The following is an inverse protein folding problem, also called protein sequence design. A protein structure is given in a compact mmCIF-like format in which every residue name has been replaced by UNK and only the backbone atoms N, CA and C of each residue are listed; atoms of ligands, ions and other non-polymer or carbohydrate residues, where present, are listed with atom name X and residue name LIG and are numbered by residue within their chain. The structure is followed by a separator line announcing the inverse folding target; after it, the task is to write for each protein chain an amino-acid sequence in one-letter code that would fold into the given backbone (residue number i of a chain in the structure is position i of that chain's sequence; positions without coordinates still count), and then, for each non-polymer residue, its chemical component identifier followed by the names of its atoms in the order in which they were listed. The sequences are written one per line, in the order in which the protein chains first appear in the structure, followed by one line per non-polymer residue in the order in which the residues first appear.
data_IF_835288254934
#
_entry.id   IF_835288254934
#
_cell.length_a   1.000
_cell.length_b   1.000
_cell.length_c   1.000
_cell.angle_alpha   90.00
_cell.angle_beta   90.00
_cell.angle_gamma   90.00
#
_symmetry.space_group_name_H-M   'P 1'
#
loop_
_entity.id
_entity.type
_entity.pdbx_description
1 polymer ?
#
# COMPACT_ATOMS: atom_id res chain seq x y z
N UNK A 1 19.80 -33.83 -82.29
CA UNK A 1 21.32 -33.01 -81.06
C UNK A 1 20.02 -32.93 -80.82
N UNK A 2 20.27 -33.09 -79.24
CA UNK A 2 19.30 -32.46 -78.16
C UNK A 2 19.90 -31.95 -76.91
N UNK A 3 19.99 -30.30 -76.55
CA UNK A 3 20.72 -29.59 -75.37
C UNK A 3 19.86 -29.82 -74.41
N UNK A 4 20.18 -30.27 -73.42
CA UNK A 4 20.01 -30.65 -72.15
C UNK A 4 20.37 -29.27 -71.39
N UNK A 5 19.52 -28.58 -70.86
CA UNK A 5 19.87 -27.48 -69.85
C UNK A 5 19.82 -27.47 -68.46
N UNK A 6 20.46 -27.72 -67.88
CA UNK A 6 20.24 -27.95 -66.49
C UNK A 6 20.50 -26.62 -65.33
N UNK A 7 19.20 -26.37 -65.14
CA UNK A 7 18.99 -25.26 -63.98
C UNK A 7 19.52 -25.63 -62.40
N UNK A 8 20.20 -24.79 -62.17
CA UNK A 8 21.12 -25.19 -60.98
C UNK A 8 20.02 -23.96 -59.78
N UNK A 9 19.19 -24.59 -58.85
CA UNK A 9 18.88 -23.20 -58.14
C UNK A 9 19.49 -23.32 -56.60
N UNK A 10 20.17 -22.46 -56.80
CA UNK A 10 20.72 -21.48 -55.90
C UNK A 10 19.40 -21.16 -54.41
N UNK A 11 19.36 -22.61 -53.26
CA UNK A 11 18.71 -21.59 -52.19
C UNK A 11 19.46 -21.43 -50.98
N UNK A 12 19.04 -20.02 -51.02
CA UNK A 12 19.75 -18.91 -50.15
C UNK A 12 19.11 -18.79 -49.29
N UNK A 13 19.39 -19.46 -47.65
CA UNK A 13 18.95 -19.75 -46.72
C UNK A 13 19.33 -18.55 -45.62
N UNK A 14 18.34 -17.61 -45.11
CA UNK A 14 18.39 -16.24 -44.83
C UNK A 14 18.06 -17.18 -43.13
N UNK A 15 19.21 -16.85 -42.41
CA UNK A 15 19.19 -17.51 -40.76
C UNK A 15 19.00 -15.67 -40.38
N UNK A 16 17.49 -15.48 -39.95
CA UNK A 16 17.24 -14.36 -38.90
C UNK A 16 17.31 -15.12 -37.29
N UNK A 17 18.50 -14.34 -37.28
CA UNK A 17 18.47 -14.59 -35.19
C UNK A 17 18.20 -13.83 -34.71
N UNK A 18 16.80 -13.66 -34.56
CA UNK A 18 16.23 -12.96 -33.31
C UNK A 18 16.67 -12.78 -31.94
N UNK A 19 17.18 -11.42 -31.62
CA UNK A 19 17.54 -10.92 -31.04
C UNK A 19 16.76 -10.95 -29.45
N UNK A 20 16.50 -11.72 -28.76
CA UNK A 20 15.91 -11.68 -27.37
C UNK A 20 16.18 -11.05 -26.38
N UNK A 21 15.68 -9.37 -26.48
CA UNK A 21 15.76 -8.30 -25.12
C UNK A 21 15.29 -9.15 -24.49
N UNK A 22 16.19 -9.40 -23.22
CA UNK A 22 15.20 -9.54 -21.83
C UNK A 22 15.63 -8.16 -21.09
N UNK A 23 14.23 -7.72 -21.10
CA UNK A 23 14.14 -6.31 -19.80
C UNK A 23 14.42 -6.99 -18.45
N UNK A 24 15.55 -7.21 -18.14
CA UNK A 24 15.96 -7.24 -16.64
C UNK A 24 15.29 -5.82 -16.18
N UNK A 25 13.80 -6.02 -15.44
CA UNK A 25 13.54 -5.40 -14.37
C UNK A 25 14.11 -5.43 -13.21
N UNK A 26 15.00 -4.21 -13.00
CA UNK A 26 15.83 -4.30 -11.71
C UNK A 26 15.09 -3.49 -10.69
N UNK A 27 14.05 -4.45 -9.96
CA UNK A 27 13.85 -4.36 -8.75
C UNK A 27 14.45 -2.85 -7.89
N UNK A 28 14.60 -1.97 -7.93
CA UNK A 28 15.00 -0.57 -7.22
C UNK A 28 15.27 -0.72 -5.57
N UNK A 29 15.88 -1.67 -5.11
CA UNK A 29 16.20 -1.28 -3.81
C UNK A 29 16.36 -0.24 -2.83
N UNK A 30 15.04 0.41 -2.58
CA UNK A 30 15.30 1.81 -2.38
C UNK A 30 16.23 1.51 -0.77
N UNK A 31 17.42 2.78 -1.32
CA UNK A 31 18.43 2.53 -0.28
C UNK A 31 17.49 2.78 1.30
N UNK A 32 18.17 2.62 2.19
CA UNK A 32 17.69 3.21 3.68
C UNK A 32 18.50 4.70 3.69
N UNK A 33 16.89 5.11 3.76
CA UNK A 33 17.01 6.92 4.26
C UNK A 33 18.46 6.81 5.43
N UNK A 34 19.87 7.64 5.01
CA UNK A 34 20.81 7.65 6.16
C UNK A 34 20.12 8.72 7.71
N UNK A 35 19.59 8.28 8.24
CA UNK A 35 18.82 9.19 9.55
C UNK A 35 19.88 9.73 10.14
N UNK A 36 21.05 9.89 9.47
CA UNK A 36 22.62 10.43 10.40
C UNK A 36 22.21 10.31 12.23
N UNK A 37 22.96 11.17 13.04
CA UNK A 37 23.19 11.04 14.46
C UNK A 37 21.69 11.26 15.06
N UNK A 38 20.51 11.88 14.26
CA UNK A 38 19.52 12.32 15.14
C UNK A 38 18.26 11.34 15.25
N UNK A 39 18.47 9.69 14.83
CA UNK A 39 17.38 9.08 14.62
C UNK A 39 17.73 7.71 14.10
N UNK A 40 16.70 7.08 13.93
CA UNK A 40 16.52 5.48 13.69
C UNK A 40 15.35 5.56 12.55
N UNK A 41 15.82 4.62 11.61
CA UNK A 41 14.93 4.37 10.37
C UNK A 41 13.86 3.73 11.07
N UNK A 42 12.77 4.04 10.82
CA UNK A 42 11.37 3.45 11.52
C UNK A 42 10.23 3.46 9.69
N UNK A 43 8.79 2.55 10.04
CA UNK A 43 7.86 3.06 9.23
C UNK A 43 7.12 4.20 9.66
N UNK A 44 6.32 5.49 8.80
CA UNK A 44 4.88 5.92 9.50
C UNK A 44 4.08 5.48 9.20
N UNK A 45 3.36 5.52 9.81
CA UNK A 45 1.74 4.68 9.05
C UNK A 45 1.03 5.86 8.93
N UNK A 46 -0.53 5.87 8.78
CA UNK A 46 -1.78 6.41 8.36
C UNK A 46 -2.59 5.81 7.96
N UNK A 47 -3.52 5.89 9.02
CA UNK A 47 -4.77 5.18 8.60
C UNK A 47 -6.07 5.72 8.72
N UNK A 48 -6.88 5.87 7.79
CA UNK A 48 -7.97 7.01 7.45
C UNK A 48 -8.99 6.68 8.12
N UNK A 49 -10.11 6.23 9.03
CA UNK A 49 -10.95 5.40 9.52
C UNK A 49 -12.42 6.45 9.11
N UNK A 50 -13.42 5.68 7.96
CA UNK A 50 -14.34 6.53 8.25
C UNK A 50 -15.33 6.86 9.05
N UNK A 51 -16.89 7.56 9.30
CA UNK A 51 -16.87 7.27 10.18
C UNK A 51 -18.44 6.86 10.12
N UNK A 52 -18.83 6.97 8.54
CA UNK A 52 -20.45 6.59 8.08
C UNK A 52 -20.73 5.29 8.29
N UNK A 53 -21.02 5.07 8.51
CA UNK A 53 -21.80 3.31 8.65
C UNK A 53 -23.24 3.12 8.22
N UNK A 54 -23.99 2.12 7.71
CA UNK A 54 -25.29 1.67 7.94
C UNK A 54 -26.24 2.48 8.80
N UNK A 55 -26.00 2.49 10.12
CA UNK A 55 -26.49 2.61 10.95
C UNK A 55 -26.46 3.73 11.72
N UNK A 56 -25.68 4.95 10.84
CA UNK A 56 -25.02 5.92 11.72
C UNK A 56 -24.02 6.73 11.67
N UNK A 57 -23.38 7.02 12.51
CA UNK A 57 -21.99 7.30 12.52
C UNK A 57 -21.03 6.76 13.76
N UNK A 58 -19.96 6.44 13.80
CA UNK A 58 -19.25 5.51 14.84
C UNK A 58 -18.59 7.29 15.45
N UNK A 59 -19.52 6.71 16.99
CA UNK A 59 -19.45 8.14 17.86
C UNK A 59 -17.51 8.19 18.36
N UNK A 60 -17.67 9.06 18.90
CA UNK A 60 -16.56 9.20 19.73
C UNK A 60 -15.86 8.47 20.88
N UNK A 61 -17.14 7.93 21.74
CA UNK A 61 -17.02 6.80 22.76
C UNK A 61 -16.58 5.43 22.04
N UNK A 62 -16.75 5.38 20.75
CA UNK A 62 -16.85 3.84 20.12
C UNK A 62 -15.31 3.93 19.25
N UNK A 63 -15.09 5.28 19.19
CA UNK A 63 -13.68 5.50 18.58
C UNK A 63 -12.77 5.35 19.69
N UNK A 64 -12.64 5.66 21.37
CA UNK A 64 -12.17 5.50 22.03
C UNK A 64 -12.09 4.48 22.64
N UNK A 65 -13.05 3.43 22.90
CA UNK A 65 -13.19 2.42 23.39
C UNK A 65 -12.38 1.18 22.46
N UNK A 66 -12.50 1.68 21.10
CA UNK A 66 -11.61 0.85 19.75
C UNK A 66 -10.20 1.07 19.74
N UNK A 67 -9.78 2.37 19.87
CA UNK A 67 -8.28 3.02 20.32
C UNK A 67 -7.90 2.23 21.67
N UNK A 68 -8.68 2.15 22.71
CA UNK A 68 -8.36 1.60 23.98
C UNK A 68 -7.99 0.01 24.03
N UNK A 69 -9.21 -0.72 23.16
CA UNK A 69 -9.25 -1.78 23.17
C UNK A 69 -8.22 -2.70 21.88
N UNK A 70 -8.22 -2.01 20.68
CA UNK A 70 -7.66 -2.55 19.73
C UNK A 70 -6.32 -2.01 19.35
N UNK A 71 -6.20 -0.58 19.57
CA UNK A 71 -4.93 -0.43 18.90
C UNK A 71 -4.03 0.06 19.95
N UNK A 72 -3.77 0.32 21.02
CA UNK A 72 -3.00 0.83 22.23
C UNK A 72 -2.21 -0.22 22.92
N UNK A 73 -3.14 -1.64 22.66
CA UNK A 73 -2.28 -2.73 23.64
C UNK A 73 -1.16 -3.81 22.08
N UNK A 74 -1.90 -3.08 20.99
CA UNK A 74 -0.37 -3.25 19.75
C UNK A 74 0.34 -2.47 19.37
N UNK A 75 0.48 -1.43 19.97
CA UNK A 75 1.23 0.11 19.48
C UNK A 75 1.67 0.64 20.56
N UNK A 76 1.82 0.13 21.53
CA UNK A 76 1.77 0.94 23.05
C UNK A 76 3.03 1.80 23.38
N UNK A 77 3.66 1.96 21.91
CA UNK A 77 4.96 3.25 21.98
C UNK A 77 4.39 4.50 21.62
N UNK A 78 2.87 4.46 21.25
CA UNK A 78 2.39 5.58 21.26
C UNK A 78 1.84 5.03 19.78
N UNK A 79 0.88 6.41 19.83
CA UNK A 79 -0.25 6.88 18.78
C UNK A 79 -0.49 8.33 18.51
N UNK A 80 -1.22 8.77 17.77
CA UNK A 80 -1.76 10.34 17.33
C UNK A 80 -2.78 10.28 16.37
N UNK A 81 -4.25 10.54 17.16
CA UNK A 81 -5.25 10.62 16.42
C UNK A 81 -5.99 12.09 16.02
N UNK A 82 -6.72 11.94 14.81
CA UNK A 82 -7.20 13.35 15.47
C UNK A 82 -8.67 13.14 14.31
N UNK A 83 -9.59 14.22 13.82
CA UNK A 83 -10.49 14.23 13.03
C UNK A 83 -10.15 14.71 11.65
N UNK A 84 -10.35 14.41 10.84
CA UNK A 84 -10.21 14.66 9.09
C UNK A 84 -11.95 14.98 8.77
N UNK A 85 -12.18 15.66 7.67
CA UNK A 85 -12.72 15.69 6.48
C UNK A 85 -12.15 15.23 4.94
N UNK A 86 -12.95 13.74 4.61
CA UNK A 86 -12.71 13.05 3.51
C UNK A 86 -13.55 13.41 2.67
N UNK A 87 -12.99 13.24 1.56
CA UNK A 87 -13.97 13.13 0.21
C UNK A 87 -13.39 12.14 -0.40
N UNK A 88 -14.41 11.83 -1.85
CA UNK A 88 -13.36 10.50 -2.67
C UNK A 88 -14.79 10.53 -3.55
N UNK A 89 -14.54 9.92 -5.08
CA UNK A 89 -15.26 9.41 -5.87
C UNK A 89 -15.81 8.62 -5.97
N UNK A 90 -17.19 8.75 -5.71
CA UNK A 90 -18.08 7.40 -6.08
C UNK A 90 -17.96 6.53 -7.16
N UNK A 91 -18.29 5.14 -7.50
CA UNK A 91 -18.14 4.37 -8.49
C UNK A 91 -19.48 4.84 -9.51
N UNK A 92 -20.40 5.40 -9.13
CA UNK A 92 -21.04 6.43 -9.84
C UNK A 92 -21.35 7.70 -10.51
N UNK A 93 -19.86 8.13 -10.04
CA UNK A 93 -19.62 9.55 -9.96
C UNK A 93 -19.29 10.50 -9.56
N UNK A 94 -20.08 10.47 -8.38
CA UNK A 94 -20.38 11.45 -7.33
C UNK A 94 -19.71 11.71 -5.97
N UNK A 95 -19.97 12.51 -5.61
CA UNK A 95 -18.53 12.69 -4.57
C UNK A 95 -19.46 12.35 -2.89
N UNK A 96 -18.77 11.07 -2.35
CA UNK A 96 -19.04 11.01 -1.31
C UNK A 96 -18.04 12.10 -0.02
N UNK A 97 -18.80 12.38 0.74
CA UNK A 97 -18.02 13.51 2.10
C UNK A 97 -18.54 12.53 3.42
N UNK A 98 -17.66 12.32 4.39
CA UNK A 98 -17.31 11.82 5.10
C UNK A 98 -16.74 12.61 6.34
N UNK A 99 -17.10 12.73 7.63
CA UNK A 99 -15.79 12.73 8.72
C UNK A 99 -15.01 11.72 8.79
N UNK A 100 -13.75 11.64 8.87
CA UNK A 100 -12.57 10.36 9.16
C UNK A 100 -11.80 10.58 10.79
N UNK A 101 -11.59 9.26 11.16
CA UNK A 101 -10.24 9.39 12.29
C UNK A 101 -9.24 9.22 11.53
N UNK A 102 -8.17 10.08 11.50
CA UNK A 102 -7.12 9.40 11.21
C UNK A 102 -6.02 9.29 12.45
N UNK A 103 -5.22 8.08 12.45
CA UNK A 103 -4.08 7.63 13.05
C UNK A 103 -2.96 7.44 13.04
N UNK A 104 -1.81 7.64 13.17
CA UNK A 104 -0.81 8.34 13.02
C UNK A 104 0.18 7.19 14.20
N UNK A 105 0.67 6.22 13.59
CA UNK A 105 2.03 5.58 14.38
C UNK A 105 3.65 5.41 13.75
N UNK A 106 4.24 5.59 14.92
CA UNK A 106 5.51 5.02 13.88
C UNK A 106 5.97 3.68 14.32
N UNK A 107 6.29 2.89 13.92
CA UNK A 107 6.63 1.44 13.92
C UNK A 107 7.88 1.13 13.35
N UNK A 108 8.13 -0.54 13.78
CA UNK A 108 9.39 -0.83 13.06
C UNK A 108 9.04 -1.35 11.82
N UNK A 109 9.75 -1.71 10.88
CA UNK A 109 9.78 -2.25 9.18
C UNK A 109 9.51 -3.89 9.41
N UNK A 110 8.62 -3.94 10.65
CA UNK A 110 8.81 -5.84 10.52
C UNK A 110 7.96 -6.46 10.03
N UNK A 111 7.30 -7.38 9.52
CA UNK A 111 6.61 -8.18 8.75
C UNK A 111 5.55 -8.23 10.13
N UNK A 112 5.64 -8.28 11.05
CA UNK A 112 4.53 -8.97 12.34
C UNK A 112 3.75 -7.26 12.37
N UNK A 113 4.84 -6.24 12.67
CA UNK A 113 4.02 -5.14 12.52
C UNK A 113 2.91 -4.88 11.80
N UNK A 114 3.40 -5.30 9.93
CA UNK A 114 2.14 -5.00 9.24
C UNK A 114 1.28 -5.96 9.45
N UNK A 115 1.48 -7.37 9.68
CA UNK A 115 0.38 -7.96 10.40
C UNK A 115 -0.74 -7.54 11.51
N UNK A 116 -0.07 -6.89 12.30
CA UNK A 116 -0.83 -5.95 13.52
C UNK A 116 -1.13 -5.27 13.41
N UNK A 117 -1.06 -4.32 12.27
CA UNK A 117 -2.05 -2.98 11.50
C UNK A 117 -3.07 -3.82 10.54
N UNK A 118 -2.42 -4.91 10.13
CA UNK A 118 -3.84 -5.43 9.08
C UNK A 118 -4.99 -5.80 9.58
N UNK A 119 -4.50 -6.55 11.11
CA UNK A 119 -5.47 -6.96 12.12
C UNK A 119 -6.49 -6.38 12.68
N UNK A 120 -5.29 -4.30 12.96
CA UNK A 120 -6.26 -3.29 13.55
C UNK A 120 -7.02 -2.80 12.45
N UNK A 121 -6.88 -2.80 11.28
CA UNK A 121 -7.80 -2.67 9.77
C UNK A 121 -9.50 -3.41 9.54
N UNK A 122 -8.90 -4.72 9.85
CA UNK A 122 -9.92 -5.93 9.73
C UNK A 122 -11.05 -5.91 10.36
N UNK A 123 -10.54 -5.30 11.68
CA UNK A 123 -11.16 -5.60 12.82
C UNK A 123 -12.17 -4.29 13.35
N UNK A 124 -11.52 -3.15 12.69
CA UNK A 124 -12.52 -1.92 12.03
C UNK A 124 -13.68 -1.73 11.17
N UNK A 125 -12.97 -2.50 10.07
CA UNK A 125 -13.92 -2.77 9.26
C UNK A 125 -15.50 -3.68 9.77
N UNK A 126 -14.71 -5.05 10.19
CA UNK A 126 -15.70 -5.88 11.20
C UNK A 126 -16.75 -5.09 11.87
N UNK A 127 -16.09 -4.30 13.21
CA UNK A 127 -16.80 -3.49 14.17
C UNK A 127 -17.92 -2.24 13.40
N UNK A 128 -17.72 -1.55 12.80
CA UNK A 128 -18.06 -0.61 11.85
C UNK A 128 -18.62 -0.29 10.83
N UNK A 129 -18.67 -1.61 9.78
CA UNK A 129 -19.54 -2.25 8.82
C UNK A 129 -18.63 -1.48 7.73
N UNK A 130 -17.27 -1.05 7.52
CA UNK A 130 -16.92 -0.08 6.99
C UNK A 130 -16.53 -1.05 5.75
N UNK A 131 -16.54 -0.70 4.66
CA UNK A 131 -15.59 -1.28 3.11
C UNK A 131 -14.27 -1.13 3.09
N UNK A 132 -13.78 -0.41 3.44
CA UNK A 132 -12.17 0.03 3.65
C UNK A 132 -11.75 1.37 4.10
N UNK A 133 -10.19 1.09 4.53
CA UNK A 133 -9.68 2.19 5.31
C UNK A 133 -8.54 2.41 4.33
N UNK A 134 -8.14 3.55 4.15
CA UNK A 134 -7.32 3.84 3.55
C UNK A 134 -5.65 3.89 4.55
N UNK A 135 -5.20 3.16 3.88
CA UNK A 135 -3.64 2.84 4.42
C UNK A 135 -2.02 3.21 3.85
N UNK A 136 -1.48 4.44 4.04
CA UNK A 136 -0.20 4.67 3.43
C UNK A 136 0.59 4.61 4.60
N UNK A 137 1.68 4.09 3.85
CA UNK A 137 3.36 4.31 5.19
C UNK A 137 4.35 4.87 3.97
N UNK A 138 5.18 5.22 5.02
CA UNK A 138 6.30 6.23 4.11
C UNK A 138 7.63 5.65 5.65
N UNK A 139 8.72 5.81 5.11
CA UNK A 139 10.01 5.61 6.03
C UNK A 139 10.28 7.01 6.52
N UNK A 140 10.55 7.23 7.30
CA UNK A 140 10.83 8.12 8.52
C UNK A 140 11.77 7.51 9.14
N UNK A 141 12.61 8.94 9.27
CA UNK A 141 14.02 9.46 10.60
C UNK A 141 13.09 9.47 11.45
N UNK A 142 12.69 8.56 12.73
CA UNK A 142 12.09 9.07 14.10
C UNK A 142 13.12 8.79 15.72
N UNK A 143 13.38 9.66 16.35
CA UNK A 143 14.12 9.61 17.31
C UNK A 143 12.82 10.02 18.37
N UNK A 144 12.66 8.89 19.47
CA UNK A 144 11.96 8.94 21.14
C UNK A 144 12.58 8.99 22.06
#
# INVERSE_FOLDING_TARGET
MRSTILTVLLLSSTAAAALSVRSATAAQTAEPLPCGPTGTAHVRTMLYFGLNRPTGTVSEDEWTAFLRDHVTPRFPDGLTSWEADGQWRKPDGTIGRERSKVLLLVHDASAAARDTLAAVVNEYKRQFEQESVLWESSIVCATF
#
